data_IF_398852339894
#
_entry.id   IF_398852339894
#
_cell.length_a   1.000
_cell.length_b   1.000
_cell.length_c   1.000
_cell.angle_alpha   90.00
_cell.angle_beta   90.00
_cell.angle_gamma   90.00
#
_symmetry.space_group_name_H-M   'P 1'
#
loop_
_entity.id
_entity.type
_entity.pdbx_description
1 polymer ?
2 polymer ?
3 non-polymer ?
4 water ?
#
# COMPACT_ATOMS: atom_id res chain seq x y z
N UNK A 6 -5.37 -19.07 -1.39
CA UNK A 6 -6.67 -19.07 -0.73
C UNK A 6 -7.18 -17.64 -0.52
N UNK A 7 -7.07 -16.83 -1.57
CA UNK A 7 -7.51 -15.44 -1.54
C UNK A 7 -9.00 -15.38 -1.89
N UNK A 8 -9.83 -14.99 -0.92
CA UNK A 8 -11.27 -14.93 -1.14
C UNK A 8 -11.68 -13.59 -1.74
N UNK A 9 -12.89 -13.55 -2.28
CA UNK A 9 -13.40 -12.30 -2.81
C UNK A 9 -13.58 -11.27 -1.70
N UNK A 10 -13.92 -11.71 -0.48
CA UNK A 10 -14.02 -10.77 0.63
C UNK A 10 -12.67 -10.12 0.92
N UNK A 11 -11.59 -10.91 0.88
CA UNK A 11 -10.26 -10.37 1.10
C UNK A 11 -9.86 -9.40 -0.01
N UNK A 12 -10.14 -9.74 -1.26
CA UNK A 12 -9.83 -8.82 -2.37
C UNK A 12 -10.57 -7.50 -2.20
N UNK A 13 -11.82 -7.55 -1.74
CA UNK A 13 -12.58 -6.33 -1.48
C UNK A 13 -11.95 -5.51 -0.36
N UNK A 14 -11.49 -6.16 0.71
CA UNK A 14 -10.82 -5.41 1.78
C UNK A 14 -9.55 -4.76 1.27
N UNK A 15 -8.76 -5.51 0.50
CA UNK A 15 -7.49 -5.00 -0.01
C UNK A 15 -7.72 -3.86 -0.99
N UNK A 16 -8.76 -3.96 -1.82
CA UNK A 16 -9.09 -2.86 -2.72
C UNK A 16 -9.48 -1.61 -1.94
N UNK A 17 -10.19 -1.78 -0.83
CA UNK A 17 -10.57 -0.63 -0.01
C UNK A 17 -9.33 0.02 0.58
N UNK A 18 -8.42 -0.80 1.11
CA UNK A 18 -7.15 -0.27 1.62
C UNK A 18 -6.40 0.47 0.53
N UNK A 19 -6.32 -0.12 -0.66
CA UNK A 19 -5.66 0.53 -1.79
C UNK A 19 -6.25 1.91 -2.03
N UNK A 20 -7.58 2.01 -2.03
CA UNK A 20 -8.26 3.27 -2.28
C UNK A 20 -7.91 4.32 -1.24
N UNK A 21 -7.54 3.91 -0.03
CA UNK A 21 -7.19 4.89 0.98
C UNK A 21 -5.88 5.59 0.63
N UNK A 22 -4.96 4.88 -0.02
CA UNK A 22 -3.72 5.46 -0.51
C UNK A 22 -3.95 6.25 -1.79
N UNK A 23 -4.70 5.67 -2.72
CA UNK A 23 -4.93 6.23 -4.05
C UNK A 23 -5.90 7.39 -3.92
N UNK A 24 -5.37 8.51 -3.42
CA UNK A 24 -6.20 9.64 -3.02
C UNK A 24 -7.01 10.19 -4.19
N UNK A 25 -6.42 10.26 -5.38
CA UNK A 25 -7.12 10.82 -6.52
C UNK A 25 -7.88 9.78 -7.33
N UNK A 26 -7.80 8.51 -6.95
CA UNK A 26 -8.58 7.48 -7.61
C UNK A 26 -8.14 7.11 -9.01
N UNK A 27 -6.92 7.49 -9.41
CA UNK A 27 -6.47 7.20 -10.77
C UNK A 27 -5.91 5.79 -10.93
N UNK A 28 -6.00 4.95 -9.90
CA UNK A 28 -5.54 3.58 -10.00
C UNK A 28 -4.09 3.34 -9.66
N UNK A 29 -3.35 4.37 -9.25
CA UNK A 29 -1.95 4.18 -8.89
C UNK A 29 -1.64 4.96 -7.63
N UNK A 30 -0.73 4.43 -6.81
CA UNK A 30 -0.26 5.12 -5.63
C UNK A 30 1.08 5.75 -5.97
N UNK A 31 1.20 7.06 -5.78
CA UNK A 31 2.42 7.79 -6.07
C UNK A 31 3.18 8.09 -4.78
N UNK A 32 4.42 8.56 -4.92
CA UNK A 32 5.13 8.98 -3.71
C UNK A 32 4.43 10.18 -3.06
N UNK A 33 3.79 11.04 -3.85
CA UNK A 33 3.06 12.15 -3.25
C UNK A 33 1.91 11.66 -2.39
N UNK A 34 1.13 10.70 -2.90
CA UNK A 34 0.01 10.17 -2.13
C UNK A 34 0.50 9.41 -0.91
N UNK A 35 1.57 8.63 -1.05
CA UNK A 35 2.16 7.95 0.10
C UNK A 35 2.63 8.95 1.15
N UNK A 36 3.28 10.03 0.70
CA UNK A 36 3.74 11.04 1.65
C UNK A 36 2.59 11.70 2.38
N UNK A 37 1.49 11.96 1.67
CA UNK A 37 0.33 12.57 2.31
C UNK A 37 -0.20 11.69 3.43
N UNK A 38 -0.27 10.38 3.19
CA UNK A 38 -0.74 9.44 4.21
C UNK A 38 0.23 9.39 5.38
N UNK A 39 1.53 9.34 5.09
CA UNK A 39 2.50 9.26 6.17
C UNK A 39 2.48 10.51 7.04
N UNK A 40 2.42 11.68 6.42
CA UNK A 40 2.42 12.89 7.22
C UNK A 40 1.15 13.00 8.06
N UNK A 41 0.03 12.48 7.57
CA UNK A 41 -1.20 12.49 8.36
C UNK A 41 -1.09 11.59 9.58
N UNK A 42 -0.16 10.64 9.57
CA UNK A 42 0.14 9.80 10.72
C UNK A 42 1.26 10.37 11.58
N UNK A 43 1.63 11.64 11.37
CA UNK A 43 2.72 12.24 12.11
C UNK A 43 4.11 11.84 11.68
N UNK A 44 4.24 11.15 10.54
CA UNK A 44 5.53 10.75 10.00
C UNK A 44 6.11 11.86 9.13
N UNK A 45 7.41 11.76 8.86
CA UNK A 45 8.11 12.81 8.11
C UNK A 45 9.10 12.21 7.12
N UNK A 46 8.61 11.41 6.16
CA UNK A 46 9.52 10.76 5.20
C UNK A 46 10.04 11.71 4.13
N UNK A 47 11.22 11.36 3.62
CA UNK A 47 11.77 12.02 2.44
C UNK A 47 11.22 11.36 1.17
N UNK A 48 11.36 12.07 0.05
CA UNK A 48 10.99 11.50 -1.24
C UNK A 48 11.75 10.21 -1.49
N UNK A 49 13.05 10.18 -1.17
CA UNK A 49 13.84 8.97 -1.39
C UNK A 49 13.32 7.81 -0.55
N UNK A 50 12.92 8.09 0.69
CA UNK A 50 12.34 7.04 1.52
C UNK A 50 11.02 6.55 0.93
N UNK A 51 10.20 7.46 0.40
CA UNK A 51 8.95 7.06 -0.23
C UNK A 51 9.20 6.22 -1.48
N UNK A 52 10.13 6.65 -2.32
CA UNK A 52 10.48 5.84 -3.48
C UNK A 52 11.01 4.47 -3.08
N UNK A 53 11.73 4.38 -1.96
CA UNK A 53 12.17 3.08 -1.46
C UNK A 53 10.99 2.20 -1.09
N UNK A 54 9.97 2.77 -0.45
CA UNK A 54 8.80 1.97 -0.09
C UNK A 54 8.10 1.45 -1.33
N UNK A 55 7.95 2.30 -2.34
CA UNK A 55 7.31 1.89 -3.58
C UNK A 55 8.13 0.82 -4.29
N UNK A 56 9.46 1.03 -4.37
CA UNK A 56 10.31 0.12 -5.14
C UNK A 56 10.18 -1.32 -4.66
N UNK A 57 10.03 -1.51 -3.35
CA UNK A 57 9.96 -2.85 -2.77
C UNK A 57 8.78 -3.66 -3.33
N UNK A 58 7.72 -3.00 -3.78
CA UNK A 58 6.53 -3.67 -4.28
C UNK A 58 6.23 -3.34 -5.74
N UNK A 59 7.03 -2.50 -6.38
CA UNK A 59 6.81 -2.03 -7.74
C UNK A 59 7.29 -3.11 -8.71
N UNK A 60 6.42 -4.11 -8.94
CA UNK A 60 6.82 -5.28 -9.72
C UNK A 60 7.21 -4.91 -11.15
N UNK A 61 6.55 -3.93 -11.76
CA UNK A 61 6.84 -3.61 -13.15
C UNK A 61 7.84 -2.47 -13.31
N UNK A 62 8.33 -1.89 -12.21
CA UNK A 62 9.38 -0.89 -12.26
C UNK A 62 8.99 0.47 -12.79
N UNK A 63 7.70 0.77 -12.91
CA UNK A 63 7.28 2.05 -13.44
C UNK A 63 7.20 3.15 -12.39
N UNK A 64 7.55 2.87 -11.13
CA UNK A 64 7.65 3.92 -10.14
C UNK A 64 6.39 4.22 -9.35
N UNK A 65 5.25 3.61 -9.67
CA UNK A 65 4.03 3.75 -8.89
C UNK A 65 3.47 2.35 -8.63
N UNK A 66 2.53 2.26 -7.68
CA UNK A 66 1.95 0.98 -7.28
C UNK A 66 0.52 0.94 -7.80
N UNK A 67 0.21 -0.05 -8.64
CA UNK A 67 -1.16 -0.25 -9.07
C UNK A 67 -1.81 -1.33 -8.21
N UNK A 68 -3.11 -1.54 -8.40
CA UNK A 68 -3.77 -2.52 -7.54
C UNK A 68 -3.24 -3.94 -7.72
N UNK A 69 -2.96 -4.44 -8.94
CA UNK A 69 -2.35 -5.77 -9.03
C UNK A 69 -1.08 -5.89 -8.20
N UNK A 70 -0.23 -4.86 -8.18
CA UNK A 70 0.99 -4.94 -7.38
C UNK A 70 0.66 -4.93 -5.89
N UNK A 71 -0.30 -4.09 -5.50
CA UNK A 71 -0.72 -4.03 -4.10
C UNK A 71 -1.31 -5.36 -3.65
N UNK A 72 -2.17 -5.95 -4.48
CA UNK A 72 -2.75 -7.25 -4.14
C UNK A 72 -1.68 -8.32 -4.03
N UNK A 73 -0.74 -8.34 -4.98
CA UNK A 73 0.38 -9.29 -4.93
C UNK A 73 1.13 -9.16 -3.62
N UNK A 74 1.35 -7.93 -3.17
CA UNK A 74 2.07 -7.76 -1.91
C UNK A 74 1.27 -8.30 -0.74
N UNK A 75 -0.03 -7.98 -0.67
CA UNK A 75 -0.85 -8.46 0.43
C UNK A 75 -0.96 -9.98 0.41
N UNK A 76 -1.04 -10.56 -0.79
CA UNK A 76 -1.14 -12.01 -0.89
C UNK A 76 0.14 -12.69 -0.41
N UNK A 77 1.29 -12.09 -0.70
CA UNK A 77 2.55 -12.66 -0.24
C UNK A 77 2.65 -12.63 1.28
N UNK A 78 2.21 -11.54 1.91
CA UNK A 78 2.23 -11.49 3.37
C UNK A 78 1.29 -12.54 3.97
N UNK A 79 0.23 -12.91 3.24
CA UNK A 79 -0.68 -13.94 3.74
C UNK A 79 0.01 -15.29 3.84
N UNK A 80 0.88 -15.61 2.89
CA UNK A 80 1.55 -16.91 2.85
C UNK A 80 2.72 -16.96 3.83
N UNK B 7 11.91 3.31 7.21
CA UNK B 7 11.99 1.94 7.71
C UNK B 7 10.62 1.24 7.67
N UNK B 8 9.53 2.01 7.68
CA UNK B 8 8.21 1.42 7.49
C UNK B 8 8.01 1.05 6.02
N UNK B 9 7.46 -0.13 5.79
CA UNK B 9 7.09 -0.57 4.46
C UNK B 9 5.65 -0.15 4.12
N UNK B 10 5.29 -0.32 2.84
CA UNK B 10 3.91 -0.07 2.44
C UNK B 10 2.96 -0.99 3.19
N UNK B 11 3.36 -2.24 3.41
CA UNK B 11 2.51 -3.13 4.19
C UNK B 11 2.31 -2.60 5.60
N UNK B 12 3.40 -2.15 6.24
CA UNK B 12 3.31 -1.58 7.58
C UNK B 12 2.31 -0.43 7.64
N UNK B 13 2.38 0.49 6.66
CA UNK B 13 1.44 1.60 6.62
C UNK B 13 0.01 1.12 6.39
N UNK B 14 -0.16 0.04 5.62
CA UNK B 14 -1.50 -0.50 5.40
C UNK B 14 -2.09 -1.01 6.71
N UNK B 15 -1.27 -1.67 7.52
CA UNK B 15 -1.78 -2.16 8.80
C UNK B 15 -2.15 -1.01 9.73
N UNK B 16 -1.51 0.15 9.56
CA UNK B 16 -1.88 1.31 10.37
C UNK B 16 -3.19 1.93 9.90
N UNK B 17 -3.40 2.05 8.60
CA UNK B 17 -4.56 2.78 8.12
C UNK B 17 -5.74 1.88 7.77
N UNK B 18 -5.51 0.58 7.59
CA UNK B 18 -6.59 -0.37 7.28
C UNK B 18 -6.35 -1.64 8.08
N UNK B 19 -6.70 -1.64 9.36
CA UNK B 19 -6.41 -2.81 10.22
C UNK B 19 -7.12 -4.09 9.79
N UNK B 20 -8.26 -4.00 9.10
CA UNK B 20 -8.89 -5.23 8.64
C UNK B 20 -8.01 -5.94 7.61
N UNK B 21 -7.45 -5.18 6.66
CA UNK B 21 -6.41 -5.73 5.79
C UNK B 21 -5.26 -6.31 6.60
N UNK B 22 -4.90 -5.64 7.70
CA UNK B 22 -3.85 -6.16 8.58
C UNK B 22 -4.23 -7.53 9.13
N UNK B 23 -5.41 -7.62 9.75
CA UNK B 23 -5.83 -8.88 10.37
C UNK B 23 -5.82 -10.03 9.37
N UNK B 24 -6.26 -9.77 8.13
CA UNK B 24 -6.25 -10.81 7.11
C UNK B 24 -4.84 -11.34 6.89
N UNK B 25 -3.86 -10.44 6.83
CA UNK B 25 -2.47 -10.85 6.60
C UNK B 25 -1.93 -11.68 7.75
N UNK B 26 -2.31 -11.34 8.98
CA UNK B 26 -1.87 -12.11 10.15
C UNK B 26 -2.87 -13.23 10.49
X LIG C 1 4.23 -0.39 -10.79
X LIG D 1 -3.33 8.03 -7.37
#
# INVERSE_FOLDING_TARGET
GPMADQLTEEQIAEFKEAFSLFDKDGDGTITTKELGTVMRSLGQNPTEAELQDMINEVDADGNGTIDFPEFLTMMARKMK
GPDKRKNLSLFDLTTLIHPRSAAIASERHN
CA CA
CA CA
#
